data_IF_225144795535
#
_entry.id   IF_225144795535
#
_cell.length_a   1.000
_cell.length_b   1.000
_cell.length_c   1.000
_cell.angle_alpha   90.00
_cell.angle_beta   90.00
_cell.angle_gamma   90.00
#
_symmetry.space_group_name_H-M   'P 1'
#
loop_
_entity.id
_entity.type
_entity.pdbx_description
1 polymer ?
#
# COMPACT_ATOMS: atom_id res chain seq x y z
N UNK A 1 18.27 -10.10 1.67
CA UNK A 1 17.06 -9.75 0.55
C UNK A 1 16.17 -10.49 0.80
N UNK A 2 15.99 -12.12 0.19
CA UNK A 2 14.69 -12.66 0.61
C UNK A 2 13.55 -12.40 1.74
N UNK A 3 14.34 -12.48 2.89
CA UNK A 3 13.48 -12.11 4.44
C UNK A 3 12.69 -10.91 4.43
N UNK A 4 13.20 -9.92 3.26
CA UNK A 4 12.91 -8.95 3.02
C UNK A 4 11.34 -8.86 2.67
N UNK A 5 11.20 -9.42 1.59
CA UNK A 5 10.24 -9.85 0.31
C UNK A 5 9.74 -10.52 1.08
N UNK A 6 9.96 -11.49 1.94
CA UNK A 6 8.99 -12.25 3.00
C UNK A 6 8.12 -11.35 3.64
N UNK A 7 8.67 -10.67 4.47
CA UNK A 7 8.07 -9.56 4.91
C UNK A 7 7.14 -8.77 4.60
N UNK A 8 7.46 -7.89 3.07
CA UNK A 8 6.44 -7.32 1.88
C UNK A 8 4.92 -8.34 1.94
N UNK A 9 5.39 -9.56 1.45
CA UNK A 9 4.34 -10.34 1.03
C UNK A 9 3.86 -10.86 1.94
N UNK A 10 4.20 -10.90 3.56
CA UNK A 10 3.41 -11.20 4.78
C UNK A 10 2.84 -9.97 5.22
N UNK A 11 3.06 -9.05 4.76
CA UNK A 11 2.01 -7.40 4.87
C UNK A 11 2.38 -6.77 5.66
N UNK A 12 4.44 -7.26 6.82
CA UNK A 12 4.74 -6.30 7.80
C UNK A 12 6.09 -5.39 7.08
N UNK A 13 5.31 -4.57 6.98
CA UNK A 13 6.10 -3.44 6.01
C UNK A 13 7.28 -2.75 6.98
N UNK A 14 7.04 -1.96 7.93
CA UNK A 14 8.44 -2.39 8.89
C UNK A 14 9.39 -3.10 8.95
N UNK A 15 9.08 -4.38 9.04
CA UNK A 15 10.13 -5.42 9.10
C UNK A 15 10.89 -5.22 7.90
N UNK A 16 9.75 -5.35 6.70
CA UNK A 16 10.42 -5.28 5.07
C UNK A 16 11.37 -4.33 5.05
N UNK A 17 11.39 -2.58 5.72
CA UNK A 17 12.00 -1.92 5.43
C UNK A 17 13.09 -2.03 6.30
N UNK A 18 13.45 -2.43 7.32
CA UNK A 18 14.47 -2.62 8.58
C UNK A 18 15.20 -3.67 7.52
N UNK A 19 14.79 -4.90 7.44
CA UNK A 19 15.41 -6.00 6.37
C UNK A 19 16.22 -5.58 5.20
N UNK A 20 15.42 -4.71 4.40
CA UNK A 20 16.25 -4.32 3.17
C UNK A 20 17.44 -3.05 3.30
N UNK A 21 17.23 -2.05 4.43
CA UNK A 21 17.77 -1.38 5.11
C UNK A 21 19.17 -2.53 5.60
N UNK A 22 19.20 -2.84 6.35
CA UNK A 22 20.32 -4.05 6.75
C UNK A 22 20.92 -4.78 6.07
N UNK A 23 20.45 -5.17 5.17
CA UNK A 23 21.00 -5.54 3.85
C UNK A 23 21.95 -4.80 3.00
N UNK A 24 21.36 -3.82 2.79
CA UNK A 24 22.06 -2.67 1.93
C UNK A 24 23.61 -2.36 2.46
N UNK A 25 23.40 -1.96 3.62
CA UNK A 25 24.54 -1.78 4.82
C UNK A 25 25.47 -3.04 4.61
N UNK A 26 25.01 -3.92 4.75
CA UNK A 26 25.98 -5.42 4.96
C UNK A 26 26.94 -5.54 3.56
N UNK A 27 25.97 -5.08 2.46
CA UNK A 27 26.62 -5.41 0.93
C UNK A 27 27.66 -3.99 0.96
N UNK A 28 27.00 -2.95 1.04
CA UNK A 28 28.28 -1.72 1.34
C UNK A 28 29.32 -1.57 2.29
N UNK A 29 29.13 -2.33 3.50
CA UNK A 29 30.69 -2.94 4.27
C UNK A 29 31.81 -3.67 3.51
N UNK A 30 31.17 -4.75 3.10
CA UNK A 30 31.62 -5.75 1.58
C UNK A 30 32.49 -5.33 0.86
N UNK A 31 32.31 -3.51 0.52
CA UNK A 31 32.88 -3.05 -0.92
C UNK A 31 31.80 -3.62 -2.13
N UNK A 32 30.75 -4.34 -2.01
CA UNK A 32 30.10 -4.33 -2.86
C UNK A 32 28.67 -3.72 -3.27
N UNK A 33 28.62 -3.24 -4.44
CA UNK A 33 27.70 -1.77 -5.05
C UNK A 33 26.29 -2.54 -4.88
N UNK A 34 26.44 -3.79 -4.72
CA UNK A 34 25.06 -5.22 -5.23
C UNK A 34 23.90 -4.99 -4.42
N UNK A 35 24.05 -3.95 -3.18
CA UNK A 35 23.29 -4.31 -1.97
C UNK A 35 21.77 -3.37 -2.25
N UNK A 36 21.96 -2.28 -2.58
CA UNK A 36 21.48 -0.95 -2.71
C UNK A 36 20.08 -1.56 -4.21
N UNK A 37 21.11 -1.91 -5.28
CA UNK A 37 20.05 -2.52 -6.35
C UNK A 37 19.29 -3.28 -5.61
N UNK A 38 19.28 -4.31 -4.88
CA UNK A 38 18.21 -5.50 -4.29
C UNK A 38 17.40 -4.83 -3.33
N UNK A 39 17.58 -3.54 -2.54
CA UNK A 39 16.93 -3.12 -1.63
C UNK A 39 16.02 -2.11 -1.95
N UNK A 40 16.56 -1.71 -2.86
CA UNK A 40 15.67 -0.15 -3.46
C UNK A 40 13.91 -0.79 -4.06
N UNK A 41 14.02 -1.95 -4.96
CA UNK A 41 12.55 -2.32 -5.09
C UNK A 41 11.63 -2.74 -3.82
N UNK A 42 12.10 -3.30 -2.60
CA UNK A 42 11.27 -3.26 -1.73
C UNK A 42 10.79 -1.71 -0.97
N UNK A 43 11.89 -1.38 -0.69
CA UNK A 43 11.57 0.17 -0.22
C UNK A 43 10.37 0.95 -0.61
N UNK A 44 10.90 0.56 -2.21
CA UNK A 44 9.61 1.59 -3.39
C UNK A 44 8.11 0.47 -2.83
N UNK A 45 8.00 -0.24 -3.13
CA UNK A 45 7.01 -0.85 -2.97
C UNK A 45 6.31 -0.54 -1.63
N UNK A 46 7.01 -1.08 -0.44
CA UNK A 46 6.51 -0.23 0.69
C UNK A 46 6.69 1.01 1.25
N UNK A 47 7.29 1.82 0.24
CA UNK A 47 6.27 3.51 0.13
C UNK A 47 5.48 3.81 -0.37
N UNK A 48 5.25 3.20 -1.79
CA UNK A 48 3.78 3.17 -3.02
C UNK A 48 2.58 2.65 -2.27
N UNK A 49 3.27 1.27 -1.19
CA UNK A 49 1.64 0.53 -0.22
C UNK A 49 1.53 2.11 0.67
N UNK A 50 2.10 2.50 1.51
CA UNK A 50 2.15 3.69 2.18
C UNK A 50 1.27 4.88 1.90
N UNK A 51 1.85 5.12 0.22
CA UNK A 51 1.53 6.43 -0.37
C UNK A 51 2.12 7.43 -0.24
N UNK A 52 3.50 7.12 0.23
CA UNK A 52 5.14 8.14 0.22
C UNK A 52 5.10 8.16 -1.32
N UNK A 53 4.58 8.52 -2.15
CA UNK A 53 5.00 8.91 -3.65
C UNK A 53 6.15 9.38 -4.20
N UNK A 54 6.45 10.22 -3.44
CA UNK A 54 7.41 11.26 -3.27
C UNK A 54 8.80 10.26 -2.77
N UNK A 55 8.63 9.74 -2.04
CA UNK A 55 9.80 8.60 -1.66
C UNK A 55 10.09 7.53 -2.19
N UNK A 56 8.73 6.93 -2.78
CA UNK A 56 8.57 5.88 -3.65
C UNK A 56 9.61 6.31 -5.28
N UNK A 57 8.89 6.99 -5.44
CA UNK A 57 9.63 8.22 -6.65
C UNK A 57 11.62 8.29 -6.95
N UNK A 58 11.78 8.33 -5.30
CA UNK A 58 13.37 8.63 -5.10
C UNK A 58 14.33 7.65 -5.41
N UNK A 59 13.34 6.42 -4.91
CA UNK A 59 13.92 5.15 -4.70
C UNK A 59 13.79 4.32 -5.91
N UNK A 60 13.07 4.51 -6.81
CA UNK A 60 13.21 4.00 -8.07
C UNK A 60 14.11 5.14 -9.38
N UNK A 61 13.93 6.24 -8.45
CA UNK A 61 15.08 6.95 -9.79
C UNK A 61 16.83 6.52 -9.54
N UNK A 62 17.39 5.81 -8.12
CA UNK A 62 18.37 5.17 -8.08
C UNK A 62 18.67 3.89 -8.38
N UNK A 63 17.54 3.35 -9.21
CA UNK A 63 17.40 2.14 -9.54
C UNK A 63 18.53 1.86 -11.15
N UNK A 64 18.17 3.04 -12.00
CA UNK A 64 19.15 3.09 -13.34
C UNK A 64 20.87 2.83 -13.19
N UNK A 65 21.12 3.39 -12.12
CA UNK A 65 22.38 3.82 -11.73
C UNK A 65 22.98 2.27 -11.32
N UNK A 66 22.19 1.21 -11.34
CA UNK A 66 22.26 -0.09 -11.13
C UNK A 66 22.06 -1.28 -12.08
N UNK A 67 21.45 -0.81 -13.16
CA UNK A 67 21.22 -1.77 -14.35
C UNK A 67 22.36 -2.59 -15.07
N UNK A 68 23.55 -2.35 -14.84
CA UNK A 68 24.40 -3.51 -15.13
C UNK A 68 25.10 -4.62 -14.17
N UNK A 69 23.87 -4.53 -13.28
CA UNK A 69 24.73 -5.21 -12.00
C UNK A 69 23.04 -6.93 -11.83
N UNK A 70 22.39 -6.62 -12.68
CA UNK A 70 21.41 -7.37 -12.61
C UNK A 70 21.28 -8.94 -13.79
N UNK A 71 22.17 -10.23 -13.03
CA UNK A 71 22.10 -11.31 -14.20
C UNK A 71 20.86 -12.05 -14.62
N UNK A 72 19.50 -11.57 -13.38
CA UNK A 72 18.60 -12.34 -13.57
C UNK A 72 17.51 -11.63 -14.61
N UNK A 73 16.58 -11.92 -15.32
CA UNK A 73 15.38 -11.79 -15.58
C UNK A 73 14.57 -11.64 -14.40
N UNK A 74 14.32 -11.91 -13.57
CA UNK A 74 13.34 -12.26 -12.52
C UNK A 74 13.43 -11.14 -11.70
N UNK A 75 14.66 -10.72 -11.27
CA UNK A 75 15.27 -9.13 -10.34
C UNK A 75 14.79 -7.59 -11.62
N UNK A 76 15.31 -7.77 -12.78
CA UNK A 76 15.04 -6.88 -13.58
C UNK A 76 13.55 -6.63 -13.58
N UNK A 77 12.62 -7.49 -14.18
CA UNK A 77 11.52 -7.70 -14.46
C UNK A 77 10.67 -7.25 -12.84
N UNK A 78 11.09 -7.64 -11.97
CA UNK A 78 10.47 -7.26 -10.45
C UNK A 78 10.79 -5.71 -10.39
N UNK A 79 11.88 -5.02 -10.44
CA UNK A 79 12.50 -4.17 -10.50
C UNK A 79 11.75 -2.82 -11.49
N UNK A 80 11.45 -3.44 -12.86
CA UNK A 80 10.86 -2.61 -13.65
C UNK A 80 9.38 -2.74 -13.57
N UNK A 81 8.36 -3.83 -12.57
CA UNK A 81 7.18 -3.62 -12.37
C UNK A 81 6.90 -2.28 -11.01
N UNK A 82 7.88 -2.22 -10.67
CA UNK A 82 7.89 -1.28 -9.27
C UNK A 82 8.01 -0.05 -10.10
N UNK A 83 8.82 0.16 -10.73
CA UNK A 83 8.80 1.32 -11.69
C UNK A 83 7.18 1.83 -12.29
N UNK A 84 6.90 0.60 -12.48
CA UNK A 84 5.51 0.94 -13.54
C UNK A 84 4.49 1.11 -12.77
N UNK A 85 4.76 0.89 -11.44
CA UNK A 85 3.57 1.02 -10.80
C UNK A 85 3.17 2.46 -9.91
N UNK A 86 4.96 2.74 -9.55
CA UNK A 86 5.25 4.11 -9.16
C UNK A 86 4.76 5.27 -10.64
N UNK A 87 4.88 4.87 -11.73
CA UNK A 87 4.61 5.74 -12.88
C UNK A 87 2.53 5.60 -12.92
N UNK A 88 2.25 4.51 -12.72
CA UNK A 88 0.82 4.33 -12.57
C UNK A 88 -0.10 5.26 -11.49
N UNK A 89 1.13 5.13 -10.49
CA UNK A 89 0.49 6.09 -8.91
C UNK A 89 0.47 7.35 -9.98
N UNK A 90 1.55 8.02 -10.67
CA UNK A 90 2.13 9.46 -10.68
C UNK A 90 0.92 9.67 -12.26
N UNK A 91 0.92 9.44 -12.93
CA UNK A 91 0.95 9.69 -14.41
C UNK A 91 -0.50 8.69 -15.10
N UNK A 92 -0.76 7.78 -14.40
CA UNK A 92 -1.90 7.45 -15.03
C UNK A 92 -1.82 5.49 -15.55
N UNK A 93 -2.58 5.10 -15.57
CA UNK A 93 -2.14 3.90 -16.27
C UNK A 93 -1.39 3.46 -17.39
N UNK A 94 -1.87 4.21 -18.42
CA UNK A 94 -1.21 4.60 -20.06
C UNK A 94 0.17 4.32 -19.94
N UNK A 95 0.56 5.80 -18.90
CA UNK A 95 2.21 5.49 -18.78
C UNK A 95 2.80 4.24 -18.25
N UNK A 96 2.51 3.38 -17.69
CA UNK A 96 2.58 2.37 -17.19
C UNK A 96 2.59 1.34 -18.05
N UNK A 97 1.49 1.14 -19.13
CA UNK A 97 1.80 0.40 -19.45
C UNK A 97 2.82 0.58 -21.22
N UNK A 98 3.18 1.57 -21.19
CA UNK A 98 4.30 2.37 -22.25
C UNK A 98 5.22 1.98 -21.61
N UNK A 99 5.70 2.19 -20.19
CA UNK A 99 6.83 1.61 -20.14
C UNK A 99 7.03 0.05 -19.95
N UNK A 100 6.20 -0.23 -19.76
CA UNK A 100 6.25 -2.25 -20.04
C UNK A 100 6.41 -2.57 -20.94
N UNK A 101 5.78 -1.49 -22.11
CA UNK A 101 5.55 -2.50 -23.56
C UNK A 101 6.69 -3.37 -24.41
N UNK A 102 7.47 -3.48 -23.72
CA UNK A 102 8.68 -4.37 -24.54
C UNK A 102 8.85 -5.80 -23.52
N UNK A 103 8.48 -5.65 -21.87
CA UNK A 103 8.42 -6.62 -21.30
C UNK A 103 6.81 -7.30 -21.47
N UNK A 104 5.90 -6.52 -22.03
CA UNK A 104 4.81 -6.96 -22.50
C UNK A 104 4.39 -7.73 -23.38
N UNK A 105 5.27 -7.21 -24.63
CA UNK A 105 5.22 -7.89 -26.08
C UNK A 105 5.93 -9.12 -25.72
N UNK A 106 7.01 -9.29 -24.78
CA UNK A 106 8.07 -10.65 -24.78
C UNK A 106 7.47 -11.36 -23.15
N UNK A 107 5.80 -11.20 -23.06
CA UNK A 107 5.51 -12.37 -22.15
C UNK A 107 5.84 -13.43 -21.76
N UNK A 108 6.21 -14.36 -22.94
CA UNK A 108 6.24 -16.06 -23.50
C UNK A 108 8.09 -15.73 -22.64
N UNK A 109 8.76 -15.00 -22.84
CA UNK A 109 10.12 -14.75 -22.21
C UNK A 109 10.34 -14.03 -21.00
N UNK A 110 9.57 -12.89 -20.90
CA UNK A 110 9.02 -12.68 -19.41
C UNK A 110 8.28 -12.78 -18.28
N UNK A 111 7.96 -14.08 -18.31
CA UNK A 111 6.99 -14.72 -17.32
C UNK A 111 7.43 -13.85 -15.99
N UNK A 112 8.37 -13.85 -15.61
CA UNK A 112 8.58 -13.32 -14.01
C UNK A 112 8.60 -12.09 -13.82
N UNK A 113 7.97 -11.02 -14.66
CA UNK A 113 6.83 -10.40 -14.11
C UNK A 113 5.76 -10.26 -13.78
N UNK A 114 5.27 -11.47 -14.43
CA UNK A 114 3.93 -11.92 -13.56
C UNK A 114 3.80 -12.92 -12.51
N UNK A 115 5.40 -13.15 -11.81
CA UNK A 115 5.29 -13.78 -10.66
C UNK A 115 6.14 -13.30 -9.74
N UNK A 116 6.10 -12.23 -10.07
CA UNK A 116 6.81 -11.41 -8.32
C UNK A 116 6.33 -11.12 -7.52
N UNK A 117 4.90 -10.94 -7.96
CA UNK A 117 3.76 -11.40 -6.37
C UNK A 117 2.83 -11.76 -6.93
N UNK A 118 1.90 -12.39 -6.12
CA UNK A 118 0.58 -12.87 -6.53
C UNK A 118 -0.80 -11.77 -6.97
N UNK A 119 -0.40 -10.79 -6.73
CA UNK A 119 -1.15 -9.96 -6.97
C UNK A 119 -0.38 -8.76 -8.48
N UNK A 120 0.73 -9.47 -9.14
CA UNK A 120 1.56 -8.57 -10.31
C UNK A 120 0.83 -8.61 -11.53
N UNK A 121 0.04 -9.80 -11.56
CA UNK A 121 -0.02 -10.37 -12.73
C UNK A 121 -2.03 -9.59 -12.85
N UNK A 122 -2.60 -9.58 -11.88
CA UNK A 122 -4.02 -8.69 -11.51
C UNK A 122 -4.09 -7.45 -11.66
N UNK A 123 -2.59 -6.32 -11.38
CA UNK A 123 -2.69 -5.56 -11.28
C UNK A 123 -1.84 -5.14 -12.86
N UNK A 124 -1.74 -6.02 -13.72
CA UNK A 124 -1.33 -5.32 -14.70
C UNK A 124 -2.79 -5.64 -15.87
N UNK A 125 -3.16 -6.65 -15.41
CA UNK A 125 -4.90 -6.71 -16.09
C UNK A 125 -5.63 -5.63 -15.66
N UNK A 126 -5.87 -4.81 -14.63
CA UNK A 126 -6.17 -3.86 -14.12
C UNK A 126 -6.03 -2.51 -15.06
N UNK A 127 -4.46 -2.88 -15.09
CA UNK A 127 -4.09 -1.25 -15.70
C UNK A 127 -3.85 -1.27 -16.83
N UNK A 128 -4.63 -2.36 -17.84
CA UNK A 128 -4.74 -2.58 -19.15
C UNK A 128 -5.83 -1.99 -19.50
N UNK A 129 -6.75 -2.50 -18.32
CA UNK A 129 -8.47 -2.64 -18.64
C UNK A 129 -8.63 -0.36 -18.32
N UNK A 130 -8.20 -0.73 -17.02
CA UNK A 130 -8.26 1.65 -17.12
C UNK A 130 -7.03 2.24 -18.03
N UNK A 131 -6.82 1.41 -18.92
CA UNK A 131 -6.24 2.34 -20.37
C UNK A 131 -7.02 1.96 -21.48
N UNK A 132 -7.87 1.26 -21.52
CA UNK A 132 -8.38 0.87 -23.12
C UNK A 132 -8.02 -0.28 -23.80
N UNK A 133 -7.20 -0.66 -23.35
CA UNK A 133 -6.06 -2.12 -23.83
C UNK A 133 -6.99 -3.27 -23.40
N UNK A 134 -8.18 -3.94 -23.95
CA UNK A 134 -8.60 -5.21 -23.40
C UNK A 134 -7.63 -6.40 -24.02
N UNK A 135 -7.18 -5.60 -25.43
CA UNK A 135 -6.21 -7.17 -26.11
C UNK A 135 -5.22 -7.59 -25.10
N UNK A 136 -4.38 -6.63 -24.57
CA UNK A 136 -3.42 -6.65 -23.88
C UNK A 136 -3.60 -7.23 -22.54
N UNK A 137 -4.54 -6.74 -21.78
CA UNK A 137 -5.66 -7.89 -20.76
C UNK A 137 -5.88 -9.13 -20.91
N UNK A 138 -6.12 -9.24 -22.08
CA UNK A 138 -6.62 -10.86 -22.17
C UNK A 138 -5.16 -11.39 -22.80
N UNK A 139 -4.00 -11.12 -23.30
CA UNK A 139 -2.62 -11.30 -23.58
C UNK A 139 -2.11 -11.61 -22.16
N UNK A 140 -1.97 -11.04 -21.03
CA UNK A 140 -1.46 -11.34 -19.87
C UNK A 140 -2.49 -12.12 -19.11
N UNK A 141 -3.68 -12.26 -19.14
CA UNK A 141 -4.80 -13.47 -18.64
C UNK A 141 -4.35 -14.92 -19.16
N UNK A 142 -4.08 -14.99 -20.49
CA UNK A 142 -3.61 -16.03 -21.50
C UNK A 142 -2.06 -16.74 -20.88
N UNK A 143 -1.79 -15.50 -20.45
CA UNK A 143 0.19 -15.58 -20.11
C UNK A 143 -0.16 -16.58 -18.98
N UNK A 144 -0.43 -15.61 -17.76
CA UNK A 144 -0.60 -16.49 -16.51
C UNK A 144 -1.41 -17.59 -16.14
N UNK A 145 -1.95 -17.86 -17.23
CA UNK A 145 -3.01 -19.28 -16.93
C UNK A 145 -2.23 -20.40 -17.69
N UNK A 146 -1.46 -19.91 -18.52
CA UNK A 146 -0.56 -20.84 -19.00
C UNK A 146 0.66 -21.58 -17.88
N UNK A 147 1.01 -20.33 -17.26
CA UNK A 147 1.90 -20.31 -15.81
C UNK A 147 1.37 -21.43 -14.94
N UNK A 148 0.10 -21.05 -14.52
CA UNK A 148 -1.16 -21.75 -14.03
C UNK A 148 -1.08 -23.36 -14.02
N UNK A 149 -1.52 -23.76 -15.53
CA UNK A 149 -1.60 -24.93 -15.86
C UNK A 149 -0.42 -25.59 -15.91
N UNK A 150 0.89 -25.27 -16.50
CA UNK A 150 2.14 -26.06 -16.01
C UNK A 150 2.42 -26.15 -14.32
N UNK A 151 1.51 -25.50 -13.42
CA UNK A 151 2.27 -25.50 -11.99
C UNK A 151 0.83 -25.43 -11.70
N UNK A 152 0.07 -27.03 -11.06
CA UNK A 152 -0.87 -27.45 -11.21
C UNK A 152 -1.34 -27.16 -9.32
N UNK A 153 -0.03 -27.74 -8.82
CA UNK A 153 0.24 -27.74 -7.06
C UNK A 153 0.55 -26.98 -6.68
N UNK A 154 0.52 -25.44 -7.35
CA UNK A 154 1.27 -24.05 -6.95
C UNK A 154 -0.18 -23.31 -6.66
N UNK A 155 -0.88 -23.28 -5.70
CA UNK A 155 -2.28 -22.57 -5.59
C UNK A 155 -2.18 -21.18 -5.55
N UNK A 156 -0.98 -20.52 -4.85
CA UNK A 156 -0.90 -19.48 -5.14
C UNK A 156 -1.01 -18.83 -6.76
N UNK A 157 -0.42 -19.48 -7.83
CA UNK A 157 0.01 -18.74 -9.10
C UNK A 157 -1.45 -18.90 -9.70
N UNK A 158 -2.13 -20.44 -9.31
CA UNK A 158 -3.81 -20.44 -9.85
C UNK A 158 -4.58 -18.98 -9.05
N UNK A 159 -4.64 -19.07 -7.53
CA UNK A 159 -5.75 -17.70 -7.51
C UNK A 159 -5.15 -16.62 -8.05
N UNK A 160 -3.71 -16.15 -8.29
CA UNK A 160 -3.44 -14.74 -9.24
C UNK A 160 -3.90 -15.39 -10.41
N UNK A 161 -4.01 -16.49 -11.21
CA UNK A 161 -4.63 -16.44 -12.36
C UNK A 161 -6.12 -16.28 -12.57
N UNK A 162 -6.52 -17.12 -11.63
CA UNK A 162 -8.46 -16.64 -11.31
C UNK A 162 -8.73 -15.55 -10.93
N UNK A 163 -7.68 -14.77 -10.31
CA UNK A 163 -7.93 -13.21 -10.04
C UNK A 163 -7.53 -12.27 -11.23
N UNK A 164 -6.83 -12.45 -12.05
CA UNK A 164 -6.57 -12.01 -13.21
C UNK A 164 -7.61 -12.02 -14.84
N UNK A 165 -8.35 -13.42 -14.56
CA UNK A 165 -9.38 -13.90 -15.53
C UNK A 165 -10.62 -13.28 -14.67
N UNK A 166 -11.11 -12.90 -14.07
CA UNK A 166 -11.99 -12.27 -12.83
C UNK A 166 -12.45 -11.22 -13.37
N UNK A 167 -11.22 -10.35 -13.27
CA UNK A 167 -10.99 -9.17 -13.70
C UNK A 167 -11.74 -8.82 -15.16
N UNK A 168 -10.89 -9.70 -16.54
CA UNK A 168 -10.84 -9.45 -18.09
C UNK A 168 -12.34 -9.98 -17.81
N UNK A 169 -13.07 -11.11 -17.55
CA UNK A 169 -14.32 -11.15 -17.43
C UNK A 169 -15.29 -10.75 -17.04
N UNK A 170 -15.16 -10.23 -15.62
CA UNK A 170 -15.93 -8.99 -14.78
C UNK A 170 -16.93 -10.32 -13.64
N UNK A 171 -16.13 -11.35 -13.78
CA UNK A 171 -16.75 -12.80 -12.76
C UNK A 171 -16.41 -12.67 -11.56
N UNK A 172 -17.10 -12.08 -10.67
CA UNK A 172 -17.23 -11.99 -9.28
C UNK A 172 -16.76 -13.10 -8.45
N UNK A 173 -17.37 -14.58 -8.88
CA UNK A 173 -17.17 -15.65 -8.31
C UNK A 173 -15.65 -15.88 -8.80
N UNK A 174 -14.75 -15.72 -9.70
CA UNK A 174 -13.57 -15.95 -9.35
C UNK A 174 -12.46 -15.10 -8.85
N UNK A 175 -13.45 -14.16 -8.67
CA UNK A 175 -12.48 -12.82 -7.29
C UNK A 175 -12.52 -13.69 -6.01
N UNK A 176 -14.08 -14.43 -5.72
CA UNK A 176 -14.09 -15.00 -4.54
C UNK A 176 -13.31 -15.91 -4.38
N UNK A 177 -13.12 -17.06 -5.31
CA UNK A 177 -12.64 -17.81 -5.35
C UNK A 177 -10.97 -17.97 -5.21
N UNK A 178 -10.58 -16.39 -5.83
CA UNK A 178 -8.92 -16.34 -5.91
C UNK A 178 -8.98 -15.52 -4.06
N UNK A 179 -9.48 -14.67 -3.70
CA UNK A 179 -9.31 -14.41 -2.69
C UNK A 179 -9.64 -14.92 -1.71
N UNK A 180 -10.06 -16.16 -1.34
CA UNK A 180 -10.47 -17.43 -0.49
C UNK A 180 -8.56 -18.13 -0.22
N UNK A 181 -8.19 -18.49 -1.37
CA UNK A 181 -6.78 -19.40 -1.57
C UNK A 181 -5.74 -17.96 -1.71
N UNK A 182 -5.66 -16.89 -1.16
CA UNK A 182 -4.51 -16.47 -1.19
C UNK A 182 -3.96 -16.06 0.37
N UNK A 183 -3.09 -16.53 0.62
CA UNK A 183 -2.82 -16.23 1.53
C UNK A 183 -1.67 -15.19 2.24
N UNK A 184 -1.27 -14.98 0.64
CA UNK A 184 -0.72 -13.23 1.17
C UNK A 184 -2.12 -11.85 1.30
N UNK A 185 -1.56 -11.86 2.35
CA UNK A 185 -2.70 -10.46 2.79
C UNK A 185 -2.93 -9.09 1.99
N UNK A 186 -1.82 -8.56 1.56
CA UNK A 186 -2.17 -7.44 0.12
C UNK A 186 -2.65 -8.03 -1.20
N UNK A 187 -2.18 -9.52 -1.45
CA UNK A 187 -2.78 -10.06 -2.62
C UNK A 187 -4.61 -10.39 -2.49
N UNK A 188 -4.70 -10.66 -1.45
CA UNK A 188 -6.07 -11.13 -0.94
C UNK A 188 -6.93 -9.62 -0.76
N UNK A 189 -6.47 -8.50 -0.08
CA UNK A 189 -6.93 -7.34 0.28
C UNK A 189 -7.11 -6.59 -1.38
N UNK A 190 -6.29 -6.76 -2.45
CA UNK A 190 -6.30 -6.47 -3.61
C UNK A 190 -7.29 -7.17 -4.24
N UNK A 191 -7.83 -8.78 -4.08
CA UNK A 191 -8.87 -9.49 -5.24
C UNK A 191 -10.44 -9.04 -4.30
N UNK A 192 -10.02 -8.99 -3.25
CA UNK A 192 -11.79 -8.25 -2.03
C UNK A 192 -12.26 -7.05 -2.66
N UNK A 193 -10.81 -6.37 -3.07
CA UNK A 193 -11.28 -4.66 -3.44
C UNK A 193 -12.05 -4.70 -5.04
N UNK A 194 -11.12 -5.50 -5.67
CA UNK A 194 -11.41 -5.75 -7.04
C UNK A 194 -13.35 -5.92 -7.33
N UNK A 195 -13.21 -7.27 -6.57
CA UNK A 195 -14.34 -7.71 -5.99
C UNK A 195 -15.85 -6.86 -5.67
N UNK A 196 -15.37 -5.84 -4.73
CA UNK A 196 -15.92 -4.72 -4.53
C UNK A 196 -16.54 -3.70 -5.64
N UNK A 197 -15.51 -3.88 -6.76
CA UNK A 197 -15.49 -2.63 -8.01
C UNK A 197 -16.29 -3.28 -8.75
N UNK A 198 -16.39 -4.89 -9.23
CA UNK A 198 -17.07 -5.62 -9.79
C UNK A 198 -18.81 -5.09 -9.56
N UNK A 199 -18.76 -5.61 -8.38
CA UNK A 199 -20.36 -5.65 -7.69
C UNK A 199 -20.99 -4.11 -7.85
N UNK A 200 -20.26 -3.12 -7.66
CA UNK A 200 -20.62 -1.81 -7.56
C UNK A 200 -20.84 -1.69 -9.37
N UNK A 201 -20.24 -1.80 -10.23
CA UNK A 201 -20.60 -1.85 -11.58
C UNK A 201 -21.46 -2.65 -12.09
N UNK A 202 -22.04 -3.62 -11.60
CA UNK A 202 -22.86 -4.73 -11.59
C UNK A 202 -24.46 -3.88 -10.81
N UNK A 203 -24.46 -2.98 -10.27
CA UNK A 203 -25.55 -2.41 -9.42
C UNK A 203 -25.28 -3.20 -8.24
N UNK A 204 -25.05 -4.01 -7.54
CA UNK A 204 -25.02 -4.77 -6.39
C UNK A 204 -24.24 -4.27 -5.06
N UNK A 205 -24.93 -2.77 -4.90
CA UNK A 205 -24.28 -2.01 -3.99
C UNK A 205 -23.88 -2.63 -2.86
N UNK A 206 -25.17 -3.11 -2.04
CA UNK A 206 -24.78 -3.89 -0.66
C UNK A 206 -23.96 -4.64 -0.64
N UNK A 207 -23.43 -5.21 -1.34
CA UNK A 207 -22.48 -6.43 -1.69
C UNK A 207 -21.10 -5.49 -2.09
N UNK A 208 -21.07 -4.72 -2.85
CA UNK A 208 -20.32 -3.92 -3.00
C UNK A 208 -19.44 -3.53 -2.01
N UNK A 209 -20.54 -2.41 -1.09
CA UNK A 209 -19.94 -1.81 0.21
C UNK A 209 -19.19 -2.80 0.99
N UNK A 210 -19.61 -4.64 1.45
CA UNK A 210 -19.56 -5.67 2.47
C UNK A 210 -17.79 -5.51 1.83
N UNK A 211 -17.66 -6.12 0.76
CA UNK A 211 -16.61 -5.88 0.07
C UNK A 211 -15.67 -5.38 0.25
N UNK A 212 -15.88 -4.05 -0.27
CA UNK A 212 -15.01 -3.13 0.40
C UNK A 212 -14.80 -2.54 1.59
N UNK A 213 -15.78 -2.72 2.58
CA UNK A 213 -15.29 -2.69 3.81
C UNK A 213 -14.40 -3.53 4.29
N UNK A 214 -14.62 -4.81 3.93
CA UNK A 214 -13.61 -5.65 4.23
C UNK A 214 -12.18 -5.61 3.71
N UNK A 215 -11.64 -4.81 2.69
CA UNK A 215 -10.56 -4.32 1.91
C UNK A 215 -9.98 -3.60 2.80
N UNK A 216 -10.78 -2.19 2.86
CA UNK A 216 -10.60 -1.10 3.89
C UNK A 216 -9.74 -1.57 5.27
N UNK A 217 -10.34 -2.60 5.97
CA UNK A 217 -9.77 -3.02 6.67
C UNK A 217 -8.59 -4.06 6.96
N UNK A 218 -8.03 -4.55 6.33
CA UNK A 218 -7.06 -5.27 5.36
C UNK A 218 -6.27 -4.47 5.39
N UNK A 219 -6.14 -3.14 4.53
CA UNK A 219 -5.40 -2.45 4.20
C UNK A 219 -5.34 -1.70 5.32
N UNK A 220 -6.08 -1.07 6.40
CA UNK A 220 -5.57 -0.16 7.37
C UNK A 220 -4.75 -1.48 8.39
N UNK A 221 -5.22 -2.20 8.47
CA UNK A 221 -3.80 -3.43 9.51
C UNK A 221 -2.91 -3.53 9.09
N UNK A 222 -2.62 -3.29 7.61
CA UNK A 222 -1.41 -3.64 6.81
C UNK A 222 -0.51 -2.45 6.68
N UNK A 223 -1.56 -1.19 7.12
CA UNK A 223 -0.10 0.27 7.17
C UNK A 223 -0.60 0.71 5.33
N UNK A 224 -1.19 0.03 4.93
CA UNK A 224 -1.40 0.39 3.34
C UNK A 224 -2.36 1.54 3.45
N UNK A 225 -1.78 2.75 3.25
CA UNK A 225 -3.15 3.84 3.31
C UNK A 225 -3.51 4.06 1.74
N UNK A 226 -2.12 4.11 1.01
CA UNK A 226 -2.94 3.88 -0.58
C UNK A 226 -4.06 3.20 -1.03
N UNK A 227 -4.16 2.09 -0.61
CA UNK A 227 -4.89 1.53 -0.41
C UNK A 227 -6.47 1.64 0.18
N UNK A 228 -6.30 1.89 1.60
CA UNK A 228 -7.17 2.79 2.44
C UNK A 228 -7.45 3.97 1.63
N UNK A 229 -6.86 4.78 0.67
CA UNK A 229 -7.02 6.44 0.23
C UNK A 229 -8.25 5.56 -0.53
N UNK A 230 -8.08 4.41 -1.56
CA UNK A 230 -8.23 4.18 -2.79
C UNK A 230 -9.76 3.76 -2.74
N UNK A 231 -9.46 2.33 -1.91
CA UNK A 231 -11.10 1.71 -1.35
C UNK A 231 -11.93 2.99 -0.67
N UNK A 232 -11.33 4.04 -0.16
CA UNK A 232 -12.60 4.91 0.82
C UNK A 232 -13.47 5.64 -0.30
N UNK A 233 -12.59 6.27 -1.18
CA UNK A 233 -12.93 6.78 -2.40
C UNK A 233 -14.25 6.10 -2.97
N UNK A 234 -14.50 4.57 -3.09
CA UNK A 234 -14.61 4.12 -4.15
C UNK A 234 -16.39 4.06 -3.12
N UNK A 235 -16.33 3.74 -1.48
CA UNK A 235 -17.10 3.86 -0.89
C UNK A 235 -17.89 4.42 -0.89
N UNK A 236 -16.81 5.99 -1.34
CA UNK A 236 -17.56 7.28 -1.60
C UNK A 236 -18.82 7.51 -2.33
N UNK A 237 -18.39 6.80 -3.49
CA UNK A 237 -19.04 6.97 -4.89
C UNK A 237 -20.22 6.31 -4.57
N UNK A 238 -19.95 5.14 -3.82
CA UNK A 238 -21.24 4.15 -3.18
C UNK A 238 -22.13 4.94 -1.98
N UNK A 239 -22.19 5.97 -2.01
CA UNK A 239 -22.82 7.16 -0.57
C UNK A 239 -22.57 6.81 0.37
N UNK A 240 -21.37 5.54 1.07
CA UNK A 240 -21.42 5.77 2.28
C UNK A 240 -20.21 6.80 2.80
N UNK A 241 -20.68 7.38 3.83
CA UNK A 241 -20.76 9.18 4.47
C UNK A 241 -20.34 8.35 6.04
N UNK A 242 -19.16 7.67 6.26
CA UNK A 242 -18.87 7.52 7.41
C UNK A 242 -17.98 8.69 7.81
N UNK A 243 -18.00 9.06 9.00
CA UNK A 243 -17.61 10.23 9.76
C UNK A 243 -15.80 9.83 10.42
N UNK A 244 -16.28 8.38 10.75
CA UNK A 244 -14.46 8.11 11.78
C UNK A 244 -14.30 6.62 10.75
N UNK A 245 -14.09 6.25 10.05
CA UNK A 245 -13.17 5.23 9.30
C UNK A 245 -12.42 4.90 10.25
N UNK A 246 -11.95 5.68 11.27
CA UNK A 246 -10.39 5.58 12.01
C UNK A 246 -10.59 4.70 13.53
N UNK A 247 -11.51 4.35 13.89
CA UNK A 247 -12.28 4.71 15.10
C UNK A 247 -12.16 2.94 16.02
N UNK A 248 -12.44 2.46 15.16
CA UNK A 248 -12.66 0.89 15.92
C UNK A 248 -11.73 -0.08 16.60
N UNK A 249 -10.41 0.57 16.46
CA UNK A 249 -9.20 0.39 17.05
C UNK A 249 -8.81 1.18 18.43
N UNK A 250 -8.82 2.10 18.40
CA UNK A 250 -8.66 3.55 19.18
C UNK A 250 -9.41 3.21 20.94
N UNK A 251 -8.80 3.21 22.07
CA UNK A 251 -9.48 3.25 23.32
C UNK A 251 -10.56 4.56 23.00
N UNK A 252 -11.55 4.36 23.64
CA UNK A 252 -12.72 5.71 23.82
C UNK A 252 -12.17 6.69 24.34
N UNK A 253 -11.14 6.79 25.19
CA UNK A 253 -10.39 7.92 25.68
C UNK A 253 -8.94 7.64 26.30
N UNK A 254 -8.55 9.12 26.30
CA UNK A 254 -7.17 8.78 26.62
C UNK A 254 -6.04 9.36 25.43
N UNK A 255 -4.65 9.45 25.65
CA UNK A 255 -3.79 9.62 24.49
C UNK A 255 -3.88 8.66 23.51
N UNK A 256 -4.34 7.79 23.28
CA UNK A 256 -4.04 6.44 22.33
C UNK A 256 -5.21 6.63 21.44
N UNK A 257 -6.69 7.29 22.44
CA UNK A 257 -7.78 7.84 21.44
C UNK A 257 -7.69 8.67 20.49
N UNK A 258 -6.39 9.37 20.34
CA UNK A 258 -6.07 11.04 19.28
C UNK A 258 -5.53 10.29 18.20
N UNK A 259 -5.72 10.97 17.02
CA UNK A 259 -5.47 10.47 15.80
C UNK A 259 -4.33 11.24 15.63
N UNK A 260 -3.31 11.36 14.97
CA UNK A 260 -2.22 11.22 14.19
C UNK A 260 -1.76 13.19 14.16
N UNK A 261 -2.90 13.82 13.75
CA UNK A 261 -2.80 15.03 13.56
C UNK A 261 -3.53 15.58 15.06
N UNK A 262 -4.29 15.14 15.87
CA UNK A 262 -4.60 15.83 17.24
C UNK A 262 -3.66 15.80 17.85
N UNK A 263 -2.53 14.61 18.10
CA UNK A 263 -1.83 14.20 18.67
C UNK A 263 -0.21 14.99 18.03
N UNK A 264 0.00 15.50 17.01
CA UNK A 264 0.62 16.69 16.53
C UNK A 264 0.16 17.90 16.91
N UNK A 265 -1.21 18.18 16.88
CA UNK A 265 -1.64 19.28 17.60
C UNK A 265 -1.29 19.30 19.12
N UNK A 266 -1.12 18.01 19.73
CA UNK A 266 -1.43 18.33 21.01
C UNK A 266 0.05 18.54 21.70
N UNK A 267 1.19 17.53 20.85
CA UNK A 267 2.96 17.74 20.86
C UNK A 267 3.30 19.87 20.63
N UNK A 268 2.55 20.26 19.48
CA UNK A 268 3.02 21.65 19.24
C UNK A 268 2.05 22.52 20.03
N UNK A 269 0.87 22.38 21.02
CA UNK A 269 1.07 22.62 21.86
C UNK A 269 1.62 22.86 23.27
N UNK A 270 2.34 21.45 23.84
CA UNK A 270 3.19 21.45 24.48
C UNK A 270 4.29 22.31 24.46
N UNK A 271 5.09 22.87 23.20
CA UNK A 271 6.22 23.38 22.84
C UNK A 271 5.56 25.00 22.73
N UNK A 272 4.59 25.13 23.58
CA UNK A 272 4.00 26.66 23.49
C UNK A 272 3.50 27.00 22.31
N UNK A 273 3.59 26.87 21.60
CA UNK A 273 2.63 27.44 20.12
C UNK A 273 1.66 27.75 20.04
N UNK A 274 1.39 28.74 19.57
CA UNK A 274 -0.33 29.38 19.75
C UNK A 274 -1.09 28.68 18.08
N UNK A 275 -2.21 28.98 18.56
CA UNK A 275 -2.76 28.26 16.95
C UNK A 275 -2.58 28.65 15.58
N UNK A 276 -2.36 29.87 15.38
CA UNK A 276 -1.75 30.56 14.36
C UNK A 276 -0.48 29.42 13.70
N UNK A 277 0.30 29.67 14.65
CA UNK A 277 1.63 28.98 14.69
C UNK A 277 1.27 27.40 13.90
N UNK A 278 0.69 26.76 15.41
CA UNK A 278 0.29 25.12 14.62
C UNK A 278 -0.15 25.14 13.25
N UNK A 279 -1.58 26.22 13.11
CA UNK A 279 -1.87 25.83 11.73
C UNK A 279 -1.26 26.30 10.32
N UNK A 280 0.27 27.33 11.11
CA UNK A 280 1.47 27.31 9.66
C UNK A 280 2.39 26.17 9.39
N UNK A 281 2.37 25.42 10.62
CA UNK A 281 3.34 24.06 10.73
C UNK A 281 2.70 23.12 10.14
N UNK A 282 1.28 22.98 10.42
CA UNK A 282 0.77 21.46 9.82
C UNK A 282 -0.13 22.03 8.51
N UNK A 283 0.32 23.12 8.15
CA UNK A 283 -0.73 23.22 7.20
C UNK A 283 -2.34 23.73 6.73
N UNK A 284 -3.03 23.77 7.83
CA UNK A 284 -4.52 23.88 7.86
C UNK A 284 -4.48 25.03 8.33
N UNK A 285 -6.12 25.48 8.41
CA UNK A 285 -6.44 26.91 9.02
C UNK A 285 -6.29 26.99 10.66
N UNK A 286 -6.25 28.05 11.25
CA UNK A 286 -6.91 27.96 12.56
C UNK A 286 -7.87 27.76 13.05
N UNK A 287 -9.03 27.90 12.12
CA UNK A 287 -10.15 27.03 12.83
C UNK A 287 -10.35 25.59 12.72
N UNK A 288 -9.27 24.96 11.81
CA UNK A 288 -9.22 23.38 11.98
C UNK A 288 -8.21 23.07 13.18
N UNK A 289 -7.43 24.05 13.48
CA UNK A 289 -6.69 24.26 15.05
C UNK A 289 -7.38 23.71 16.14
N UNK A 290 -8.33 24.89 15.88
CA UNK A 290 -9.80 25.16 16.97
C UNK A 290 -10.70 23.98 17.35
N UNK A 291 -10.76 23.06 16.17
CA UNK A 291 -11.71 22.05 16.01
C UNK A 291 -10.42 20.87 16.32
N UNK A 292 -9.32 20.51 16.34
CA UNK A 292 -8.83 19.35 16.92
C UNK A 292 -8.53 19.77 18.20
N UNK A 293 -8.72 20.90 18.86
CA UNK A 293 -7.93 20.72 20.08
C UNK A 293 -9.55 20.75 20.85
N UNK A 294 -10.32 20.77 20.42
CA UNK A 294 -11.74 20.62 20.85
C UNK A 294 -12.00 18.89 20.83
N UNK A 295 -11.60 18.41 20.10
CA UNK A 295 -11.68 16.86 19.66
C UNK A 295 -10.70 16.46 21.12
N UNK A 296 -9.08 16.63 21.13
CA UNK A 296 -8.54 16.78 21.82
C UNK A 296 -9.05 16.61 23.38
N UNK A 297 -9.46 18.19 23.72
CA UNK A 297 -10.29 18.06 25.14
C UNK A 297 -11.20 16.71 25.57
N UNK A 298 -11.87 16.66 25.00
CA UNK A 298 -13.09 15.48 24.40
C UNK A 298 -12.28 14.33 25.13
N UNK A 299 -11.79 14.21 24.09
CA UNK A 299 -11.23 12.69 24.32
C UNK A 299 -10.32 12.71 25.55
N UNK A 300 -9.26 13.46 25.96
CA UNK A 300 -8.67 13.45 27.30
C UNK A 300 -9.28 13.73 28.15
N UNK A 301 -10.18 14.42 28.43
CA UNK A 301 -11.57 14.57 29.32
C UNK A 301 -10.60 15.63 30.24
N UNK A 302 -9.96 16.95 29.78
CA UNK A 302 -9.32 17.81 30.22
C UNK A 302 -10.17 19.13 29.44
N UNK A 303 -9.98 20.61 30.16
CA UNK A 303 -10.94 21.62 29.95
C UNK A 303 -9.36 22.67 29.75
N UNK A 304 -8.48 22.51 29.82
CA UNK A 304 -7.26 23.53 30.35
C UNK A 304 -6.05 23.38 29.20
N UNK A 305 -5.59 24.72 28.15
CA UNK A 305 -4.67 24.26 26.97
C UNK A 305 -3.30 23.86 28.39
N UNK A 306 -3.08 24.27 29.64
CA UNK A 306 -1.97 23.69 30.29
C UNK A 306 -1.95 22.56 30.72
N UNK A 307 -3.55 21.44 30.77
CA UNK A 307 -3.44 20.25 31.42
C UNK A 307 -3.14 19.37 29.97
N UNK A 308 -3.38 19.90 28.84
CA UNK A 308 -3.28 19.33 27.60
C UNK A 308 -1.13 19.51 27.29
N UNK A 309 -0.82 20.46 27.87
CA UNK A 309 0.56 20.66 27.24
C UNK A 309 1.17 19.79 28.54
N UNK A 310 0.53 19.44 29.61
CA UNK A 310 1.24 18.56 31.16
C UNK A 310 1.01 17.04 30.00
N UNK A 311 -0.18 16.69 29.59
CA UNK A 311 -0.47 15.31 29.13
C UNK A 311 0.56 15.41 27.93
N UNK A 312 0.90 16.10 27.31
CA UNK A 312 1.39 15.46 25.86
C UNK A 312 3.40 15.98 26.13
N UNK A 313 3.99 16.35 27.05
CA UNK A 313 5.21 16.32 27.74
C UNK A 313 5.41 14.87 28.19
N UNK A 314 3.98 14.18 29.58
CA UNK A 314 4.42 13.23 29.78
C UNK A 314 4.44 12.23 28.62
N UNK A 315 3.74 12.04 27.51
CA UNK A 315 4.09 11.02 26.52
C UNK A 315 4.90 11.67 25.40
N UNK A 316 5.75 12.39 25.34
CA UNK A 316 7.08 12.55 24.65
C UNK A 316 8.10 11.84 25.30
N UNK A 317 8.21 11.91 26.62
CA UNK A 317 9.36 11.35 27.23
C UNK A 317 9.48 9.71 26.57
N UNK A 318 10.56 9.22 26.08
CA UNK A 318 10.74 7.80 25.53
C UNK A 318 10.78 7.01 26.85
N UNK A 319 10.10 6.00 27.28
CA UNK A 319 10.27 4.57 27.75
C UNK A 319 11.64 4.62 28.28
N UNK A 320 12.77 5.37 28.64
CA UNK A 320 14.04 5.22 29.14
C UNK A 320 13.84 5.02 30.92
N UNK A 321 13.57 4.36 31.22
CA UNK A 321 13.83 4.03 33.15
C UNK A 321 12.69 2.96 33.69
N UNK A 322 12.03 1.80 33.11
CA UNK A 322 11.87 0.91 34.05
C UNK A 322 12.72 -0.86 33.60
N UNK A 323 13.64 -0.28 34.54
CA UNK A 323 14.31 -1.43 35.28
C UNK A 323 14.72 -1.51 36.24
N UNK A 324 13.96 -2.62 37.62
CA UNK A 324 14.42 -2.73 38.45
C UNK A 324 16.05 -3.27 38.70
#
# INVERSE_FOLDING_TARGET
MLRARIALAAGRLDDAVALAESASRRVKAGGRFAGDSLAMPVLAAVALRRGDLSKAAEYVQRLPALGHYYPSPYLTDGVRLVEAQVLEARRGPRAALDFLADVLAGLPEHRSVLLTDPASAPWLVRVALAAGDREQAARIVTAIGEVARGNPTLALIRASAEHAEGLLTSDVSLLQHASAQLPDPWARACAVEDQGALLAAAGRDREAIRSLEEALREYDRLGARRGVARTRRRLRQLGVRRRHWASEQRPAAGWASLTDIEQATARLVAEGLTNQRIAGQLFISTHTVAFHLRQVFCKLDIRSRVDLARIALEHARPEAAQTP
#
